data_IF_296421291740
#
_entry.id   IF_296421291740
#
_cell.length_a   1.000
_cell.length_b   1.000
_cell.length_c   1.000
_cell.angle_alpha   90.00
_cell.angle_beta   90.00
_cell.angle_gamma   90.00
#
_symmetry.space_group_name_H-M   'P 1'
#
loop_
_entity.id
_entity.type
_entity.pdbx_description
1 polymer ?
#
# COMPACT_ATOMS: atom_id res chain seq x y z
N UNK A 1 2.32 50.82 -19.42
CA UNK A 1 1.63 49.95 -19.87
C UNK A 1 2.15 48.38 -20.09
N UNK A 2 3.18 48.36 -21.33
CA UNK A 2 3.62 46.88 -21.79
C UNK A 2 5.12 46.49 -20.73
N UNK A 3 5.70 47.53 -20.38
CA UNK A 3 6.87 47.71 -19.39
C UNK A 3 6.55 46.80 -18.12
N UNK A 4 5.04 47.45 -17.45
CA UNK A 4 4.54 47.24 -16.41
C UNK A 4 4.27 46.01 -16.16
N UNK A 5 3.43 45.17 -17.40
CA UNK A 5 3.34 43.89 -17.61
C UNK A 5 4.31 42.91 -17.41
N UNK A 6 5.64 43.38 -18.30
CA UNK A 6 6.69 42.81 -18.48
C UNK A 6 7.45 42.49 -16.91
N UNK A 7 7.60 43.39 -16.05
CA UNK A 7 7.73 43.05 -14.78
C UNK A 7 7.39 42.63 -14.09
N UNK A 8 6.03 42.23 -13.95
CA UNK A 8 5.22 41.62 -13.35
C UNK A 8 5.08 40.51 -13.88
N UNK A 9 4.96 39.80 -15.41
CA UNK A 9 5.59 38.53 -15.26
C UNK A 9 6.74 38.14 -15.26
N UNK A 10 7.82 38.83 -14.74
CA UNK A 10 9.30 38.19 -14.27
C UNK A 10 9.35 38.46 -13.02
N UNK A 11 8.17 38.73 -12.35
CA UNK A 11 8.30 39.13 -11.20
C UNK A 11 7.35 37.65 -10.64
N UNK A 12 6.22 37.67 -11.01
CA UNK A 12 5.83 35.74 -10.80
C UNK A 12 6.12 35.10 -11.20
N UNK A 13 7.12 34.73 -12.44
CA UNK A 13 8.22 34.09 -12.88
C UNK A 13 9.22 33.62 -11.75
N UNK A 14 10.04 35.04 -11.46
CA UNK A 14 11.15 34.43 -10.62
C UNK A 14 10.22 33.76 -9.23
N UNK A 15 8.99 34.55 -9.00
CA UNK A 15 8.25 34.30 -7.57
C UNK A 15 8.17 32.67 -7.38
N UNK A 16 7.78 32.30 -8.84
CA UNK A 16 7.53 30.98 -8.97
C UNK A 16 8.72 29.78 -9.16
N UNK A 17 9.78 30.12 -9.53
CA UNK A 17 11.15 29.22 -9.52
C UNK A 17 11.77 29.66 -8.21
N UNK A 18 11.33 30.59 -7.44
CA UNK A 18 12.28 30.97 -6.47
C UNK A 18 11.38 30.12 -5.19
N UNK A 19 10.08 30.43 -5.00
CA UNK A 19 9.13 30.09 -3.86
C UNK A 19 8.33 28.34 -4.50
N UNK A 20 8.72 27.92 -5.19
CA UNK A 20 8.47 26.60 -5.62
C UNK A 20 9.48 26.05 -4.43
N UNK A 21 8.37 25.69 -3.36
CA UNK A 21 8.99 24.74 -2.53
C UNK A 21 9.53 23.61 -2.52
N UNK A 22 10.83 23.57 -2.75
CA UNK A 22 11.93 22.77 -2.75
C UNK A 22 11.59 21.40 -1.48
N UNK A 23 11.59 20.17 -1.77
CA UNK A 23 11.24 19.01 -0.78
C UNK A 23 12.79 18.65 -0.76
N UNK A 24 13.58 19.58 0.07
CA UNK A 24 14.74 19.52 0.41
C UNK A 24 15.30 18.13 0.37
N UNK A 25 14.82 17.17 0.44
CA UNK A 25 15.14 15.90 0.81
C UNK A 25 14.96 14.95 -0.69
N UNK A 26 13.59 14.95 -0.80
CA UNK A 26 13.45 14.37 -2.16
C UNK A 26 14.35 14.91 -3.32
N UNK A 27 15.04 16.07 -3.20
CA UNK A 27 15.95 16.61 -4.34
C UNK A 27 17.32 16.51 -4.03
N UNK A 28 17.80 15.29 -3.11
CA UNK A 28 18.80 14.47 -3.07
C UNK A 28 18.51 12.99 -3.59
N UNK A 29 17.23 12.69 -3.73
CA UNK A 29 16.96 11.36 -3.29
C UNK A 29 17.11 10.69 -5.04
N UNK A 30 17.66 9.56 -5.56
CA UNK A 30 17.10 8.96 -6.91
C UNK A 30 16.29 8.67 -6.91
N UNK A 31 15.43 9.66 -7.41
CA UNK A 31 13.72 9.64 -7.72
C UNK A 31 13.41 10.09 -9.26
N UNK A 32 12.59 9.83 -9.94
CA UNK A 32 12.28 9.63 -11.56
C UNK A 32 11.74 11.29 -11.35
N UNK A 33 12.00 11.97 -12.32
CA UNK A 33 11.31 13.23 -12.70
C UNK A 33 10.95 13.60 -13.71
N UNK A 34 10.27 14.34 -14.17
CA UNK A 34 9.82 14.56 -15.86
C UNK A 34 9.69 13.20 -16.57
N UNK A 35 9.69 14.15 -18.25
CA UNK A 35 9.54 12.86 -18.94
C UNK A 35 10.82 12.07 -19.07
N UNK A 36 11.11 10.65 -19.06
CA UNK A 36 11.98 9.33 -18.98
C UNK A 36 12.18 9.52 -20.08
N UNK A 37 13.06 8.65 -20.38
CA UNK A 37 13.76 7.96 -22.19
C UNK A 37 13.95 6.88 -21.97
N UNK A 38 14.37 6.37 -20.95
CA UNK A 38 14.39 4.69 -20.76
C UNK A 38 13.62 4.41 -19.20
N UNK A 39 13.64 2.92 -19.16
CA UNK A 39 13.09 1.84 -17.80
C UNK A 39 14.02 1.48 -17.44
N UNK A 40 14.03 1.52 -15.70
CA UNK A 40 15.17 1.43 -14.97
C UNK A 40 15.29 1.52 -13.74
N UNK A 41 16.99 1.05 -13.07
CA UNK A 41 16.91 1.43 -11.97
C UNK A 41 17.34 3.53 -11.92
N UNK A 42 17.15 4.15 -11.31
CA UNK A 42 17.61 5.59 -11.61
C UNK A 42 19.06 5.96 -10.74
N UNK A 43 19.56 5.57 -9.85
CA UNK A 43 20.94 4.74 -9.57
C UNK A 43 21.43 3.46 -8.72
N UNK A 44 22.59 3.14 -8.95
CA UNK A 44 23.19 2.11 -8.80
C UNK A 44 23.45 2.56 -6.95
N UNK A 45 23.73 3.07 -6.38
CA UNK A 45 23.94 3.97 -5.24
C UNK A 45 22.66 4.77 -4.53
N UNK A 46 22.63 4.53 -3.56
CA UNK A 46 21.80 5.37 -2.00
C UNK A 46 22.32 6.31 -1.75
N UNK A 47 21.99 7.67 -1.46
CA UNK A 47 22.54 8.65 -1.03
C UNK A 47 22.92 7.76 1.03
N UNK A 48 23.69 8.43 1.71
CA UNK A 48 24.26 8.29 2.72
C UNK A 48 22.80 8.47 3.86
N UNK A 49 22.60 7.92 4.44
CA UNK A 49 21.44 8.03 5.49
C UNK A 49 21.60 9.12 6.24
N UNK A 50 20.48 9.80 6.75
CA UNK A 50 20.63 11.23 7.87
C UNK A 50 20.34 10.56 9.32
N UNK A 51 21.55 11.16 9.76
CA UNK A 51 21.77 11.04 11.33
C UNK A 51 20.48 11.66 12.32
N UNK A 52 19.87 11.24 13.58
CA UNK A 52 19.37 11.93 14.50
C UNK A 52 20.39 12.46 15.62
N UNK A 53 20.11 13.71 16.35
CA UNK A 53 20.64 14.23 17.12
C UNK A 53 20.61 13.63 18.35
N UNK A 54 21.43 13.98 19.57
CA UNK A 54 21.54 13.46 20.62
C UNK A 54 19.92 14.18 21.59
N UNK A 55 19.19 13.47 22.35
CA UNK A 55 19.31 12.26 22.62
C UNK A 55 18.32 11.28 22.36
N UNK A 56 18.38 11.82 20.96
CA UNK A 56 17.56 10.51 20.05
C UNK A 56 18.13 9.64 19.64
N UNK A 57 17.80 8.63 19.53
CA UNK A 57 18.60 7.35 18.84
C UNK A 57 17.68 6.39 17.88
N UNK A 58 18.49 6.34 16.71
CA UNK A 58 17.91 5.17 15.61
C UNK A 58 18.29 3.67 16.34
N UNK A 59 17.10 3.44 16.05
CA UNK A 59 17.23 1.58 16.26
C UNK A 59 16.19 1.03 15.24
N UNK A 60 17.01 -0.17 15.00
CA UNK A 60 16.36 -1.45 14.42
C UNK A 60 15.90 -2.06 15.37
N UNK A 61 14.54 -2.46 15.24
CA UNK A 61 13.84 -3.24 15.92
C UNK A 61 13.10 -5.11 15.34
N UNK A 62 13.12 -6.02 16.41
CA UNK A 62 12.75 -7.24 15.29
C UNK A 62 11.08 -7.06 15.53
N UNK A 63 10.58 -7.25 14.07
CA UNK A 63 9.34 -7.11 14.07
C UNK A 63 8.33 -8.25 14.81
N UNK A 64 9.09 -8.47 15.61
CA UNK A 64 8.47 -10.30 16.21
C UNK A 64 8.96 -10.19 17.77
N UNK A 65 9.11 -8.76 17.83
CA UNK A 65 9.44 -8.22 19.59
C UNK A 65 7.86 -8.01 20.03
N UNK A 66 7.34 -8.81 20.84
CA UNK A 66 6.16 -8.84 21.49
C UNK A 66 5.79 -7.28 22.63
N UNK A 67 7.17 -6.65 22.63
CA UNK A 67 6.84 -5.44 23.39
C UNK A 67 6.67 -3.95 22.35
N UNK A 68 7.28 -4.50 20.83
CA UNK A 68 6.64 -3.65 20.12
C UNK A 68 5.44 -3.81 19.64
N UNK A 69 4.96 -5.19 19.21
CA UNK A 69 3.58 -5.60 18.94
C UNK A 69 2.54 -5.14 19.66
N UNK A 70 2.79 -4.78 21.07
CA UNK A 70 2.04 -4.22 21.97
C UNK A 70 1.97 -3.25 21.78
N UNK A 71 3.16 -2.08 21.90
CA UNK A 71 3.27 -0.70 22.02
C UNK A 71 2.19 -0.17 20.59
N UNK A 72 2.95 -1.00 19.08
CA UNK A 72 2.74 -0.38 18.46
C UNK A 72 1.35 0.27 17.69
N UNK A 73 0.32 -0.68 17.96
CA UNK A 73 -1.14 -0.43 17.69
C UNK A 73 -1.39 1.33 19.35
N UNK A 74 -0.98 1.59 19.88
CA UNK A 74 -1.28 2.66 20.42
C UNK A 74 -0.47 3.66 20.26
N UNK A 75 0.50 3.27 19.70
CA UNK A 75 1.16 4.41 19.29
C UNK A 75 0.75 5.01 17.89
N UNK A 76 0.19 4.12 16.73
CA UNK A 76 -0.32 4.55 15.36
C UNK A 76 -1.87 5.00 15.28
N UNK A 77 -2.41 4.37 16.20
CA UNK A 77 -3.79 5.10 16.60
C UNK A 77 -3.41 6.44 17.03
N UNK A 78 -2.65 6.99 17.42
CA UNK A 78 -2.43 8.21 18.18
C UNK A 78 -1.57 9.41 17.35
N UNK A 79 -0.67 8.56 16.61
CA UNK A 79 0.24 9.27 15.85
C UNK A 79 0.54 9.42 14.16
N UNK A 80 -0.57 8.20 14.04
CA UNK A 80 0.02 7.39 12.34
C UNK A 80 -1.53 8.47 11.50
N UNK A 81 -1.22 9.51 10.99
CA UNK A 81 -2.29 10.36 9.96
C UNK A 81 -3.04 9.22 9.45
N UNK A 82 -4.16 8.57 9.71
CA UNK A 82 -4.78 7.70 8.75
C UNK A 82 -6.44 7.81 8.93
N UNK A 83 -7.32 7.25 8.36
CA UNK A 83 -8.76 7.08 8.67
C UNK A 83 -8.97 6.10 9.54
N UNK A 84 -8.19 5.33 9.77
CA UNK A 84 -7.89 3.57 11.00
C UNK A 84 -7.79 3.85 11.91
N UNK A 85 -8.63 2.79 12.89
CA UNK A 85 -8.29 2.24 13.97
C UNK A 85 -7.32 0.80 13.77
N UNK A 86 -6.04 0.70 14.28
CA UNK A 86 -5.32 -0.89 14.56
C UNK A 86 -5.62 -1.16 15.80
N UNK A 87 -5.80 -2.23 16.06
CA UNK A 87 -5.95 -3.28 17.19
C UNK A 87 -4.48 -3.99 17.22
N UNK A 88 -4.59 -4.97 18.08
CA UNK A 88 -3.15 -5.72 18.40
C UNK A 88 -2.99 -6.69 17.01
N UNK A 89 -4.02 -7.23 17.13
CA UNK A 89 -4.20 -8.76 16.33
C UNK A 89 -3.98 -8.01 14.56
N UNK A 90 -4.26 -6.71 14.20
CA UNK A 90 -4.47 -6.71 12.59
C UNK A 90 -2.72 -6.20 12.80
N UNK A 91 -1.78 -5.16 13.77
CA UNK A 91 -0.14 -5.44 14.18
C UNK A 91 0.13 -6.37 13.91
N UNK A 92 -0.01 -7.14 15.02
CA UNK A 92 0.84 -8.50 14.80
C UNK A 92 0.50 -9.32 13.69
N UNK A 93 -0.39 -9.23 12.72
CA UNK A 93 -0.93 -10.30 11.47
C UNK A 93 0.30 -9.07 10.40
N UNK A 94 0.19 -8.00 10.71
CA UNK A 94 1.22 -6.92 9.48
C UNK A 94 3.02 -7.04 9.79
N UNK A 95 3.50 -7.55 11.27
CA UNK A 95 5.01 -7.66 11.69
C UNK A 95 4.97 -9.12 11.27
N UNK A 96 4.16 -10.32 11.26
CA UNK A 96 4.30 -11.64 10.43
C UNK A 96 4.17 -11.91 9.52
N UNK A 97 4.18 -10.50 8.80
CA UNK A 97 4.88 -10.90 7.07
C UNK A 97 6.09 -11.26 7.03
N UNK A 98 5.79 -12.55 5.94
CA UNK A 98 6.93 -13.39 5.76
C UNK A 98 8.41 -12.58 5.11
N UNK A 99 9.87 -13.07 5.43
CA UNK A 99 10.97 -12.44 5.48
C UNK A 99 10.98 -11.46 6.11
N UNK A 100 10.37 -10.89 7.19
CA UNK A 100 11.12 -9.63 7.81
C UNK A 100 12.08 -10.09 8.75
N UNK A 101 13.05 -8.91 8.81
CA UNK A 101 14.03 -9.12 9.60
C UNK A 101 14.25 -7.74 10.48
N UNK A 102 15.01 -7.49 11.36
CA UNK A 102 14.99 -6.07 12.02
C UNK A 102 15.59 -5.14 11.53
N UNK A 103 15.88 -5.17 10.01
CA UNK A 103 15.95 -4.08 9.27
C UNK A 103 14.49 -3.57 7.98
N UNK A 104 14.27 -4.35 8.73
CA UNK A 104 12.68 -3.55 8.31
C UNK A 104 11.87 -3.00 8.65
N UNK A 105 12.59 -2.67 9.91
CA UNK A 105 11.40 -2.04 11.17
C UNK A 105 12.60 -1.39 11.59
N UNK A 106 12.20 0.18 11.51
CA UNK A 106 13.08 1.11 12.02
C UNK A 106 12.76 2.34 13.13
N UNK A 107 13.09 2.70 13.98
CA UNK A 107 12.52 3.58 14.88
C UNK A 107 13.91 4.88 15.42
N UNK A 108 12.99 5.58 16.03
CA UNK A 108 13.74 6.82 16.60
C UNK A 108 13.24 6.77 17.94
N UNK A 109 13.66 6.63 18.91
CA UNK A 109 13.69 6.77 19.91
C UNK A 109 14.38 7.94 20.86
N UNK A 110 13.53 8.41 22.17
CA UNK A 110 13.89 9.13 22.55
C UNK A 110 13.75 8.57 24.02
N UNK A 111 14.65 8.69 24.79
CA UNK A 111 15.04 7.64 26.57
C UNK A 111 14.39 6.67 26.57
N UNK A 112 14.74 5.98 25.70
CA UNK A 112 13.79 4.34 25.17
C UNK A 112 12.78 4.57 25.34
N UNK A 113 11.71 5.27 25.05
CA UNK A 113 10.50 5.77 24.35
C UNK A 113 10.48 5.88 22.90
N UNK A 114 9.62 5.27 21.58
CA UNK A 114 9.45 5.32 20.17
C UNK A 114 8.65 6.91 20.13
N UNK A 115 9.08 7.84 19.27
CA UNK A 115 9.11 9.02 18.41
C UNK A 115 8.68 9.36 17.37
N UNK A 116 9.18 7.57 16.69
CA UNK A 116 8.95 7.96 15.12
C UNK A 116 8.96 6.37 14.81
N UNK A 117 8.40 6.09 13.96
CA UNK A 117 8.40 4.74 12.98
C UNK A 117 8.50 4.30 11.95
N UNK A 118 9.16 3.41 11.01
CA UNK A 118 8.64 3.35 9.62
C UNK A 118 8.69 1.42 9.21
N UNK A 119 8.20 0.89 8.55
CA UNK A 119 7.84 -0.13 8.13
C UNK A 119 8.36 -0.19 7.05
N UNK A 120 9.10 -1.24 6.54
CA UNK A 120 8.99 -1.64 4.95
C UNK A 120 8.69 -3.30 4.78
N UNK A 121 8.46 -4.31 3.84
CA UNK A 121 7.69 -5.18 3.47
C UNK A 121 8.82 -5.42 2.07
N UNK A 122 9.41 -7.15 2.25
CA UNK A 122 10.02 -7.10 1.20
C UNK A 122 9.18 -8.12 -0.08
N UNK A 123 9.25 -7.76 -0.61
CA UNK A 123 8.79 -8.39 -1.98
C UNK A 123 9.76 -8.32 -3.61
N UNK A 124 9.02 -9.84 -3.80
CA UNK A 124 9.47 -9.33 -5.17
C UNK A 124 8.95 -9.04 -6.19
N UNK A 125 8.74 -7.93 -7.06
CA UNK A 125 7.29 -7.44 -8.29
C UNK A 125 8.25 -7.45 -9.71
N UNK A 126 7.06 -7.95 -10.48
CA UNK A 126 6.99 -7.46 -11.87
C UNK A 126 6.72 -6.43 -11.91
N UNK A 127 7.72 -4.91 -12.90
CA UNK A 127 6.94 -3.72 -13.81
C UNK A 127 7.41 -3.98 -14.89
N UNK A 128 6.35 -4.05 -15.58
CA UNK A 128 6.64 -4.52 -17.36
C UNK A 128 7.24 -5.97 -17.07
N UNK A 129 8.27 -6.01 -17.87
CA UNK A 129 9.21 -7.24 -18.21
C UNK A 129 9.87 -7.12 -17.24
N UNK A 130 10.53 -6.20 -16.62
CA UNK A 130 11.73 -6.50 -15.38
C UNK A 130 11.04 -6.73 -14.32
N UNK A 131 11.83 -7.79 -13.57
CA UNK A 131 11.91 -8.50 -12.01
C UNK A 131 12.52 -7.94 -11.12
N UNK A 132 11.65 -6.89 -10.54
CA UNK A 132 12.58 -6.47 -9.04
C UNK A 132 12.44 -6.70 -7.82
N UNK A 133 13.62 -6.65 -6.95
CA UNK A 133 13.29 -6.67 -5.35
C UNK A 133 13.06 -5.58 -4.67
N UNK A 134 11.95 -5.13 -4.19
CA UNK A 134 11.28 -4.24 -3.88
C UNK A 134 10.73 -4.36 -2.42
N UNK A 135 11.03 -3.38 -1.42
CA UNK A 135 10.55 -3.16 -0.36
C UNK A 135 8.80 -2.04 -0.40
N UNK A 136 8.14 -2.71 -0.32
CA UNK A 136 6.73 -2.21 0.27
C UNK A 136 6.55 -1.37 1.49
N UNK A 137 6.92 0.04 1.14
CA UNK A 137 6.75 0.75 2.45
C UNK A 137 5.45 1.50 3.24
N UNK A 138 5.44 1.14 4.66
CA UNK A 138 4.01 1.50 4.99
C UNK A 138 4.43 2.09 6.40
N UNK A 139 3.92 2.70 7.76
CA UNK A 139 3.37 2.75 8.76
C UNK A 139 4.80 3.54 9.55
N UNK A 140 4.61 4.71 8.07
CA UNK A 140 6.03 6.12 8.56
C UNK A 140 4.66 6.88 9.40
N UNK A 141 5.41 6.85 10.86
CA UNK A 141 4.33 7.48 11.88
C UNK A 141 5.67 8.57 12.69
N UNK A 142 5.28 9.85 13.29
CA UNK A 142 5.92 10.52 13.52
C UNK A 142 5.09 11.48 14.70
N UNK A 143 5.50 11.26 16.05
CA UNK A 143 5.05 11.51 17.21
C UNK A 143 5.00 12.79 17.08
N UNK A 144 3.22 13.58 17.31
CA UNK A 144 3.03 14.71 16.94
C UNK A 144 4.12 16.06 17.26
N UNK A 145 4.67 15.78 18.69
CA UNK A 145 5.04 16.46 19.95
C UNK A 145 6.69 16.70 18.53
N UNK A 146 7.01 15.98 17.86
CA UNK A 146 8.49 15.51 17.04
C UNK A 146 8.05 16.17 15.78
N UNK A 147 6.68 16.40 15.21
CA UNK A 147 6.80 16.39 13.83
C UNK A 147 7.81 17.77 13.60
N UNK A 148 8.22 18.01 12.15
CA UNK A 148 8.72 19.20 11.65
C UNK A 148 10.26 19.22 12.03
N UNK A 149 10.51 18.55 12.92
CA UNK A 149 11.82 18.13 13.42
C UNK A 149 12.87 17.33 12.59
N UNK A 150 11.96 16.78 10.95
CA UNK A 150 12.98 16.44 10.25
C UNK A 150 12.71 14.58 10.34
N UNK A 151 12.18 14.41 11.38
CA UNK A 151 12.59 12.44 11.69
C UNK A 151 11.69 11.75 10.28
N UNK A 152 11.30 12.15 10.10
CA UNK A 152 10.39 11.44 8.34
C UNK A 152 11.46 10.96 7.58
N UNK A 153 12.09 12.15 7.26
CA UNK A 153 13.24 12.08 5.68
C UNK A 153 14.42 11.36 6.92
N UNK A 154 14.80 11.10 8.22
CA UNK A 154 15.87 10.92 8.97
C UNK A 154 15.00 8.56 8.60
N UNK A 155 14.10 8.55 8.92
CA UNK A 155 13.88 7.26 8.73
C UNK A 155 13.46 6.43 7.88
N UNK A 156 13.41 7.34 6.48
CA UNK A 156 13.86 7.01 5.27
C UNK A 156 14.52 6.67 4.99
N UNK A 157 15.24 7.62 5.43
CA UNK A 157 16.65 7.75 4.60
C UNK A 157 17.31 6.07 5.06
N UNK A 158 17.31 6.09 6.34
CA UNK A 158 18.02 4.68 6.82
C UNK A 158 17.14 3.06 6.89
N UNK A 159 16.00 3.62 6.85
CA UNK A 159 15.36 2.25 5.96
C UNK A 159 15.71 1.79 4.71
N UNK A 160 16.08 3.48 3.55
CA UNK A 160 16.47 2.64 2.56
C UNK A 160 17.72 2.34 2.58
N UNK A 161 18.79 2.60 3.29
CA UNK A 161 19.75 2.09 3.79
C UNK A 161 19.99 0.82 4.43
N UNK A 162 18.75 0.45 5.05
CA UNK A 162 19.25 -1.06 5.32
C UNK A 162 18.40 -2.12 4.46
N UNK A 163 17.21 -1.48 3.60
CA UNK A 163 17.47 -2.31 2.14
C UNK A 163 18.05 -2.37 1.33
N UNK A 164 18.79 -1.80 1.11
CA UNK A 164 19.86 -1.30 0.11
C UNK A 164 21.02 -2.46 0.50
N UNK A 165 21.84 -2.47 1.97
CA UNK A 165 22.20 -3.49 2.44
C UNK A 165 21.62 -4.97 2.26
N UNK A 166 20.53 -5.12 1.92
CA UNK A 166 19.97 -6.50 1.67
C UNK A 166 19.38 -7.06 0.03
N UNK A 167 20.06 -6.00 -0.68
CA UNK A 167 19.94 -6.17 -1.87
C UNK A 167 18.43 -5.74 -3.01
N UNK A 168 17.70 -4.84 -1.95
CA UNK A 168 16.70 -3.89 -1.95
C UNK A 168 16.61 -2.86 -2.52
N UNK A 169 17.15 -2.56 -3.45
CA UNK A 169 17.14 -0.80 -4.04
C UNK A 169 15.83 -0.54 -4.45
N UNK A 170 15.21 -0.81 -4.98
CA UNK A 170 13.77 -0.03 -5.11
C UNK A 170 12.57 -0.23 -3.95
N UNK A 171 11.97 1.09 -3.67
CA UNK A 171 10.78 0.92 -2.89
C UNK A 171 9.52 1.36 -3.69
N UNK A 172 8.28 0.65 -2.89
CA UNK A 172 6.99 0.97 -3.30
C UNK A 172 6.44 1.56 -2.32
N UNK A 173 5.67 2.93 -2.60
CA UNK A 173 4.91 4.03 -1.90
C UNK A 173 3.35 3.96 -2.16
N UNK A 174 2.54 3.37 -1.51
CA UNK A 174 1.08 3.83 -1.42
C UNK A 174 1.02 5.30 -0.94
N UNK A 175 0.57 6.69 -1.60
CA UNK A 175 0.30 7.87 -1.22
C UNK A 175 -0.65 8.05 -1.16
N UNK A 176 -1.96 8.69 -0.52
CA UNK A 176 -2.80 9.87 -0.71
C UNK A 176 -3.06 10.55 -1.30
N UNK A 177 -4.50 11.36 -1.04
CA UNK A 177 -4.29 12.62 -1.88
C UNK A 177 -3.15 13.19 -2.47
N UNK A 178 -2.39 13.43 -2.29
CA UNK A 178 -1.50 13.93 -3.14
C UNK A 178 -0.10 12.96 -3.56
N UNK A 179 0.64 12.80 -4.57
CA UNK A 179 1.59 12.86 -4.64
C UNK A 179 3.15 13.45 -4.07
N UNK A 180 4.31 12.14 -3.61
CA UNK A 180 5.37 12.78 -3.54
C UNK A 180 5.79 13.99 -4.44
N UNK A 181 7.24 14.58 -4.31
CA UNK A 181 7.41 15.47 -5.63
C UNK A 181 8.67 14.57 -6.38
N UNK A 182 8.01 12.96 -7.05
CA UNK A 182 8.62 13.01 -7.65
C UNK A 182 7.73 11.88 -8.66
N UNK A 183 7.94 11.39 -9.98
CA UNK A 183 6.99 10.40 -10.59
C UNK A 183 6.45 9.61 -10.55
N UNK A 184 5.32 9.38 -10.16
CA UNK A 184 4.37 8.25 -10.18
C UNK A 184 4.18 7.05 -11.05
N UNK A 185 3.85 5.78 -10.46
CA UNK A 185 4.27 4.64 -11.83
C UNK A 185 2.56 4.24 -12.15
N UNK A 186 1.31 4.35 -11.32
CA UNK A 186 0.58 4.66 -11.19
C UNK A 186 -0.47 6.14 -10.62
N UNK A 187 -1.28 6.16 -11.05
CA UNK A 187 -2.63 6.70 -10.45
C UNK A 187 -3.80 6.85 -10.52
N UNK A 188 -4.63 5.66 -8.77
CA UNK A 188 -5.83 5.96 -9.04
C UNK A 188 -7.11 6.49 -8.65
N UNK A 189 -7.63 5.89 -7.69
CA UNK A 189 -9.34 6.41 -6.95
C UNK A 189 -9.18 5.19 -5.85
N UNK A 190 -9.48 5.30 -4.80
CA UNK A 190 -10.20 4.96 -3.69
C UNK A 190 -11.79 4.50 -4.32
N UNK A 191 -12.54 3.86 -3.78
CA UNK A 191 -13.82 3.84 -3.83
C UNK A 191 -14.63 3.15 -3.27
N UNK A 192 -15.63 3.96 -2.63
CA UNK A 192 -16.61 3.20 -1.36
C UNK A 192 -17.85 2.42 -1.57
N UNK A 193 -18.44 1.62 -1.06
CA UNK A 193 -19.81 1.15 -1.21
C UNK A 193 -20.20 1.05 0.42
N UNK A 194 -21.25 2.03 0.37
CA UNK A 194 -22.06 2.21 1.41
C UNK A 194 -22.97 0.56 1.63
N UNK A 195 -22.65 -0.44 2.80
CA UNK A 195 -23.23 -1.63 3.40
C UNK A 195 -24.48 -1.51 3.72
N UNK A 196 -26.28 -1.08 3.43
CA UNK A 196 -27.17 -1.05 3.80
C UNK A 196 -27.53 -2.34 4.30
N UNK A 197 -27.94 -2.79 3.15
CA UNK A 197 -28.51 -4.00 3.05
C UNK A 197 -28.04 -5.10 2.33
N UNK A 198 -28.67 -6.51 2.29
CA UNK A 198 -28.00 -7.41 1.78
C UNK A 198 -28.60 -7.24 0.04
N UNK A 199 -28.02 -7.91 -1.02
CA UNK A 199 -27.69 -7.36 -1.97
C UNK A 199 -28.62 -9.13 -2.93
N UNK A 200 -29.68 -9.11 -4.00
CA UNK A 200 -29.84 -10.17 -4.73
C UNK A 200 -28.59 -10.66 -5.61
N UNK A 201 -27.93 -11.78 -4.76
CA UNK A 201 -27.03 -12.67 -5.49
C UNK A 201 -27.72 -14.03 -6.58
N UNK A 202 -26.72 -14.14 -7.47
CA UNK A 202 -27.43 -15.32 -8.17
C UNK A 202 -26.87 -16.57 -7.48
N UNK A 203 -27.64 -17.40 -7.52
CA UNK A 203 -27.56 -18.55 -6.32
C UNK A 203 -26.77 -19.64 -6.69
N UNK A 204 -26.05 -19.23 -7.80
CA UNK A 204 -24.90 -20.20 -8.33
C UNK A 204 -23.59 -19.83 -7.67
N UNK A 205 -23.51 -18.28 -7.17
CA UNK A 205 -22.41 -17.65 -6.58
C UNK A 205 -21.97 -17.94 -4.98
N UNK A 206 -21.05 -18.38 -4.45
CA UNK A 206 -20.76 -18.85 -3.00
C UNK A 206 -19.24 -18.15 -3.38
N UNK A 207 -18.82 -18.16 -1.43
CA UNK A 207 -17.76 -17.41 -0.98
C UNK A 207 -17.41 -18.53 -0.08
N UNK A 208 -16.67 -19.23 -0.30
CA UNK A 208 -15.74 -20.27 0.50
C UNK A 208 -14.55 -19.71 1.44
N UNK A 209 -14.22 -19.41 3.08
CA UNK A 209 -13.12 -19.11 3.20
C UNK A 209 -12.00 -19.84 2.99
N UNK A 210 -11.14 -19.74 2.28
CA UNK A 210 -9.85 -20.39 1.81
C UNK A 210 -9.30 -21.40 2.73
N UNK A 211 -8.37 -22.47 2.89
CA UNK A 211 -8.35 -23.14 3.29
C UNK A 211 -6.30 -23.78 2.91
N UNK A 212 -5.34 -24.11 3.45
CA UNK A 212 -4.24 -24.91 3.09
C UNK A 212 -4.48 -26.06 2.13
N UNK A 213 -5.66 -26.49 2.16
CA UNK A 213 -5.70 -27.54 0.84
C UNK A 213 -6.27 -26.98 -0.65
N UNK A 214 -6.39 -25.45 -0.12
CA UNK A 214 -7.03 -24.94 -1.59
C UNK A 214 -5.60 -23.63 -1.97
N UNK A 215 -4.57 -23.36 -1.63
CA UNK A 215 -3.18 -22.98 -2.20
C UNK A 215 -2.55 -23.44 -3.81
N UNK A 216 -2.94 -24.82 -3.63
CA UNK A 216 -2.66 -25.14 -4.92
C UNK A 216 -3.41 -24.90 -5.84
N UNK A 217 -4.46 -24.78 -6.01
CA UNK A 217 -5.55 -23.79 -6.95
C UNK A 217 -5.60 -22.69 -6.94
N UNK A 218 -5.16 -21.90 -5.61
CA UNK A 218 -5.13 -20.61 -5.86
C UNK A 218 -3.67 -20.12 -6.23
N UNK A 219 -2.61 -20.62 -6.40
CA UNK A 219 -1.47 -20.34 -6.86
C UNK A 219 -1.66 -20.70 -8.12
N UNK A 220 -1.93 -22.22 -8.83
CA UNK A 220 -1.76 -21.76 -10.05
C UNK A 220 -2.69 -20.62 -10.57
N UNK A 221 -3.98 -20.20 -10.24
CA UNK A 221 -4.88 -19.42 -11.07
C UNK A 221 -3.82 -18.27 -10.64
N UNK A 222 -3.50 -17.47 -9.59
CA UNK A 222 -2.58 -16.34 -9.75
C UNK A 222 -1.69 -16.46 -10.38
N UNK A 223 -0.64 -17.24 -10.68
CA UNK A 223 0.42 -17.39 -11.45
C UNK A 223 -0.39 -17.12 -13.22
N UNK A 224 -1.15 -17.99 -13.49
CA UNK A 224 -1.89 -17.40 -14.58
C UNK A 224 -2.72 -16.25 -14.90
N UNK A 225 -3.31 -15.81 -14.02
CA UNK A 225 -4.07 -14.48 -13.97
C UNK A 225 -2.89 -13.29 -13.85
N UNK A 226 -1.96 -13.64 -13.23
CA UNK A 226 -1.12 -12.39 -13.14
C UNK A 226 -0.43 -11.72 -14.14
N UNK A 227 -0.24 -12.56 -15.44
CA UNK A 227 0.70 -12.41 -16.36
C UNK A 227 -0.29 -11.62 -17.33
N UNK A 228 -1.54 -11.46 -17.30
CA UNK A 228 -2.39 -9.98 -17.90
C UNK A 228 -1.95 -8.72 -17.54
N UNK A 229 -0.62 -9.08 -16.55
CA UNK A 229 -1.04 -7.59 -15.53
C UNK A 229 0.80 -6.92 -15.97
N UNK A 230 0.50 -5.50 -15.80
CA UNK A 230 2.36 -5.26 -15.77
C UNK A 230 2.53 -5.02 -14.91
N UNK A 231 1.99 -5.25 -13.70
CA UNK A 231 2.65 -4.92 -12.38
C UNK A 231 1.61 -5.32 -11.15
N UNK A 232 2.73 -6.66 -10.54
CA UNK A 232 2.30 -7.59 -9.43
C UNK A 232 3.63 -7.97 -8.86
N UNK A 233 2.99 -8.26 -7.43
CA UNK A 233 4.27 -9.26 -6.90
C UNK A 233 4.28 -10.69 -7.30
N UNK A 234 5.49 -11.26 -7.00
CA UNK A 234 5.67 -12.17 -7.40
C UNK A 234 6.19 -13.13 -5.80
N UNK A 235 5.32 -13.85 -5.29
CA UNK A 235 5.22 -14.40 -4.18
C UNK A 235 5.75 -15.87 -3.91
N UNK A 236 6.77 -15.91 -3.60
CA UNK A 236 7.17 -17.46 -2.76
C UNK A 236 6.02 -17.89 -2.12
N UNK A 237 6.48 -19.44 -1.22
CA UNK A 237 5.99 -20.01 -0.68
C UNK A 237 4.88 -19.43 0.56
N UNK A 238 5.80 -18.61 1.42
CA UNK A 238 5.53 -17.79 2.58
C UNK A 238 4.41 -16.82 2.21
N UNK A 239 4.73 -15.93 1.52
CA UNK A 239 4.15 -15.02 0.83
C UNK A 239 2.65 -15.43 0.37
N UNK A 240 2.96 -16.44 -0.39
CA UNK A 240 1.51 -16.88 -0.50
C UNK A 240 0.43 -17.26 0.20
N UNK A 241 1.57 -18.66 1.15
CA UNK A 241 0.13 -18.70 2.54
C UNK A 241 0.07 -17.45 3.69
N UNK A 242 0.67 -16.99 3.66
CA UNK A 242 0.38 -15.52 4.54
C UNK A 242 -0.84 -14.67 3.27
N UNK A 243 -0.73 -14.27 2.14
CA UNK A 243 -1.42 -13.66 1.12
C UNK A 243 -2.92 -14.17 1.32
N UNK A 244 -3.19 -15.93 1.17
CA UNK A 244 -4.24 -16.55 0.62
C UNK A 244 -4.38 -17.18 2.46
N UNK A 245 -4.16 -16.82 3.69
CA UNK A 245 -4.48 -17.15 4.89
C UNK A 245 -5.54 -16.35 5.50
N UNK A 246 -6.71 -16.82 5.81
CA UNK A 246 -7.18 -16.04 6.72
C UNK A 246 -7.50 -15.38 8.10
N UNK A 247 -7.31 -14.98 8.28
CA UNK A 247 -6.74 -13.99 10.18
C UNK A 247 -8.56 -13.58 10.45
N UNK A 248 -9.28 -14.33 11.40
CA UNK A 248 -10.45 -13.73 11.55
C UNK A 248 -10.65 -12.67 12.18
N UNK A 249 -11.40 -11.54 11.62
CA UNK A 249 -11.83 -10.39 11.88
C UNK A 249 -10.38 -9.50 11.30
N UNK A 250 -9.76 -9.35 11.09
CA UNK A 250 -8.35 -8.91 10.38
C UNK A 250 -8.27 -8.86 8.59
N UNK A 251 -7.99 -10.37 8.46
CA UNK A 251 -7.69 -10.60 6.89
C UNK A 251 -8.82 -11.98 6.47
N UNK A 252 -9.43 -11.41 5.92
CA UNK A 252 -10.12 -12.85 5.01
C UNK A 252 -9.39 -12.92 3.81
N UNK A 253 -9.27 -14.10 3.33
CA UNK A 253 -9.00 -14.88 1.92
C UNK A 253 -10.38 -15.65 1.61
N UNK A 254 -11.09 -15.50 0.62
CA UNK A 254 -12.25 -16.37 0.25
C UNK A 254 -12.07 -16.89 -1.24
N UNK A 255 -12.10 -18.29 -1.35
CA UNK A 255 -12.85 -18.74 -2.93
C UNK A 255 -13.81 -18.78 -3.37
N UNK A 256 -14.09 -17.84 -4.51
CA UNK A 256 -14.87 -17.86 -4.97
C UNK A 256 -15.48 -18.71 -5.82
N UNK A 257 -16.51 -19.33 -5.35
CA UNK A 257 -17.19 -20.88 -6.34
C UNK A 257 -18.71 -20.22 -7.20
N UNK A 258 -18.83 -20.84 -8.44
CA UNK A 258 -19.88 -21.51 -9.26
C UNK A 258 -20.08 -22.32 -9.01
N UNK A 259 -21.40 -22.60 -8.27
CA UNK A 259 -21.92 -23.94 -7.88
C UNK A 259 -20.64 -24.70 -7.22
N UNK A 260 -20.52 -25.89 -7.16
CA UNK A 260 -19.22 -26.35 -7.01
C UNK A 260 -18.09 -25.94 -6.63
N UNK A 261 -18.19 -25.34 -7.94
CA UNK A 261 -16.17 -25.50 -8.78
C UNK A 261 -16.08 -24.00 -8.39
N UNK A 262 -14.65 -23.80 -7.65
CA UNK A 262 -13.70 -22.83 -7.80
C UNK A 262 -13.45 -22.16 -9.12
N UNK A 263 -13.53 -20.97 -8.74
CA UNK A 263 -13.23 -20.15 -9.79
C UNK A 263 -13.10 -18.59 -9.77
N UNK A 264 -12.34 -18.44 -8.79
CA UNK A 264 -11.29 -17.60 -8.07
C UNK A 264 -11.21 -17.50 -6.84
N UNK A 265 -10.25 -16.30 -6.33
CA UNK A 265 -9.58 -15.94 -5.40
C UNK A 265 -10.48 -14.35 -4.82
N UNK A 266 -10.51 -13.88 -4.03
CA UNK A 266 -10.72 -12.65 -3.32
C UNK A 266 -10.38 -12.56 -1.92
N UNK A 267 -8.92 -11.63 -1.64
CA UNK A 267 -8.49 -11.30 -0.62
C UNK A 267 -8.96 -9.51 -0.37
N UNK A 268 -9.31 -9.91 1.45
CA UNK A 268 -9.43 -8.09 1.92
C UNK A 268 -9.01 -8.32 3.38
N UNK A 269 -8.79 -7.01 3.61
CA UNK A 269 -8.99 -6.62 4.92
C UNK A 269 -9.81 -5.67 5.60
N UNK A 270 -9.60 -6.36 7.07
CA UNK A 270 -10.80 -5.46 8.12
C UNK A 270 -10.36 -4.60 8.95
N UNK A 271 -11.00 -3.38 8.55
CA UNK A 271 -10.47 -1.87 9.53
C UNK A 271 -11.50 -1.10 10.38
N UNK A 272 -11.10 -0.75 11.16
CA UNK A 272 -12.32 0.18 12.22
C UNK A 272 -11.93 1.30 11.62
N UNK A 273 -12.90 1.69 11.53
CA UNK A 273 -12.43 3.40 11.05
C UNK A 273 -13.16 4.16 12.13
N UNK A 274 -11.70 4.98 12.41
CA UNK A 274 -11.48 6.59 13.49
C UNK A 274 -12.42 7.01 13.36
N UNK A 275 -13.12 7.45 14.49
CA UNK A 275 -14.69 8.45 14.72
C UNK A 275 -15.76 8.06 14.35
N UNK A 276 -15.68 7.12 13.48
CA UNK A 276 -16.77 6.26 13.05
C UNK A 276 -17.07 5.24 13.88
N UNK A 277 -17.92 4.73 14.34
CA UNK A 277 -18.65 2.77 14.76
C UNK A 277 -18.97 2.28 13.69
N UNK A 278 -17.66 2.28 12.82
CA UNK A 278 -18.07 1.41 10.80
C UNK A 278 -16.91 0.77 11.06
N UNK A 279 -17.08 -0.91 10.89
CA UNK A 279 -15.75 -1.14 9.75
C UNK A 279 -16.04 -1.08 8.50
N UNK A 280 -14.64 -1.04 7.60
CA UNK A 280 -14.74 -1.12 6.80
C UNK A 280 -13.68 -2.15 6.24
N UNK A 281 -14.12 -2.98 5.08
CA UNK A 281 -13.33 -4.03 4.32
C UNK A 281 -13.09 -3.25 3.31
N UNK A 282 -11.33 -4.02 3.03
CA UNK A 282 -10.42 -3.14 1.98
C UNK A 282 -10.11 -4.37 0.87
N UNK A 283 -10.84 -4.60 -0.03
CA UNK A 283 -10.41 -5.38 -1.35
C UNK A 283 -8.74 -5.53 -1.71
N UNK A 284 -7.79 -6.13 -0.97
CA UNK A 284 -6.79 -6.49 -1.61
C UNK A 284 -5.94 -7.26 -2.94
N UNK A 285 -7.35 -8.29 -3.49
CA UNK A 285 -6.49 -8.96 -4.63
C UNK A 285 -8.35 -9.21 -5.22
N UNK A 286 -8.61 -9.08 -6.09
CA UNK A 286 -9.73 -10.14 -6.83
C UNK A 286 -9.11 -10.46 -8.19
N UNK A 287 -9.01 -11.97 -8.22
CA UNK A 287 -8.82 -12.69 -9.47
C UNK A 287 -10.01 -13.79 -9.55
N UNK A 288 -10.47 -13.91 -10.92
CA UNK A 288 -11.47 -14.70 -11.29
C UNK A 288 -11.19 -15.32 -12.43
N UNK A 289 -11.79 -16.29 -13.26
CA UNK A 289 -11.34 -16.92 -14.66
C UNK A 289 -13.03 -16.73 -14.94
N UNK A 290 -13.26 -16.23 -16.01
CA UNK A 290 -14.56 -15.93 -16.87
C UNK A 290 -16.07 -16.09 -16.09
N UNK A 291 -16.11 -15.43 -14.96
CA UNK A 291 -16.86 -15.21 -14.21
C UNK A 291 -17.48 -13.48 -14.24
N UNK A 292 -18.80 -13.67 -13.31
CA UNK A 292 -19.25 -12.36 -13.25
C UNK A 292 -18.89 -11.83 -12.00
N UNK A 293 -17.67 -11.04 -11.97
CA UNK A 293 -17.20 -10.00 -11.18
C UNK A 293 -18.20 -9.46 -10.15
N UNK A 294 -19.20 -9.05 -11.02
CA UNK A 294 -20.26 -8.34 -10.09
C UNK A 294 -21.32 -9.16 -9.31
N UNK A 295 -21.22 -10.35 -9.71
CA UNK A 295 -22.16 -10.97 -8.70
C UNK A 295 -21.03 -11.74 -7.05
N UNK A 296 -19.87 -11.69 -7.82
CA UNK A 296 -18.42 -12.18 -6.72
C UNK A 296 -18.95 -11.21 -5.76
N UNK A 297 -18.82 -9.88 -6.37
CA UNK A 297 -19.14 -8.43 -5.16
C UNK A 297 -20.14 -8.44 -4.49
N UNK A 298 -20.92 -8.67 -5.30
CA UNK A 298 -22.72 -9.06 -4.31
C UNK A 298 -22.36 -10.04 -3.16
N UNK A 299 -21.69 -11.03 -3.37
CA UNK A 299 -21.51 -11.59 -2.37
C UNK A 299 -20.72 -11.83 -1.30
N UNK A 300 -19.83 -10.64 -1.71
CA UNK A 300 -18.80 -10.34 -0.70
C UNK A 300 -19.59 -9.45 0.04
N UNK A 301 -20.06 -8.33 -0.27
CA UNK A 301 -21.64 -7.58 0.76
C UNK A 301 -22.26 -8.07 1.00
N UNK A 302 -22.64 -8.91 0.63
CA UNK A 302 -23.92 -9.63 2.03
C UNK A 302 -22.68 -10.20 2.97
N UNK A 303 -21.68 -11.06 2.79
CA UNK A 303 -20.79 -11.39 3.95
C UNK A 303 -20.58 -10.31 4.63
N UNK A 304 -19.99 -9.08 4.11
CA UNK A 304 -19.65 -7.96 4.99
C UNK A 304 -20.73 -7.64 5.84
N UNK A 305 -21.89 -7.76 5.57
CA UNK A 305 -23.22 -7.17 5.74
C UNK A 305 -23.62 -8.07 7.18
N UNK A 306 -23.23 -9.68 7.03
CA UNK A 306 -23.55 -10.62 8.02
C UNK A 306 -22.68 -10.48 9.04
N UNK A 307 -21.37 -9.57 8.40
CA UNK A 307 -20.18 -9.58 9.60
C UNK A 307 -20.19 -8.69 10.54
N UNK A 308 -21.57 -7.72 9.90
CA UNK A 308 -21.91 -5.92 10.78
C UNK A 308 -20.51 -5.19 10.34
N UNK A 309 -19.82 -5.72 9.02
CA UNK A 309 -19.12 -4.45 8.24
C UNK A 309 -20.17 -3.73 7.21
N UNK A 310 -19.74 -2.06 7.44
CA UNK A 310 -20.77 -1.12 7.16
C UNK A 310 -20.11 -0.61 5.83
N UNK A 311 -18.86 -0.66 5.26
CA UNK A 311 -18.40 -0.33 4.28
C UNK A 311 -17.38 -0.91 3.35
N UNK A 312 -17.62 -1.31 2.04
CA UNK A 312 -17.01 -2.35 1.00
C UNK A 312 -15.80 -1.20 0.42
N UNK A 313 -14.32 -1.13 0.07
CA UNK A 313 -13.32 -0.27 -0.12
C UNK A 313 -12.62 -1.36 -1.20
N UNK A 314 -12.32 -0.43 -1.98
CA UNK A 314 -11.29 -1.07 -3.13
C UNK A 314 -10.78 0.25 -3.82
N UNK A 315 -9.54 -0.28 -4.35
CA UNK A 315 -8.75 0.73 -5.59
C UNK A 315 -9.69 0.25 -6.52
N UNK A 316 -9.91 1.86 -7.39
CA UNK A 316 -10.10 1.06 -8.98
C UNK A 316 -8.78 1.00 -9.48
N UNK A 317 -8.83 -0.53 -10.04
CA UNK A 317 -7.09 -0.98 -10.32
C UNK A 317 -7.65 -2.79 -10.88
N UNK A 318 -7.09 -2.77 -11.58
CA UNK A 318 -7.29 -4.27 -11.88
C UNK A 318 -8.55 -4.88 -12.75
N UNK A 319 -9.53 -5.24 -12.90
CA UNK A 319 -10.54 -5.58 -13.08
C UNK A 319 -11.91 -4.92 -12.03
N UNK A 320 -11.53 -4.28 -11.25
CA UNK A 320 -12.29 -3.18 -10.27
C UNK A 320 -13.34 -2.60 -10.75
N UNK A 321 -12.90 -1.78 -12.01
CA UNK A 321 -13.87 -0.84 -12.76
C UNK A 321 -14.89 -1.29 -12.72
N UNK A 322 -14.75 -2.79 -13.20
CA UNK A 322 -16.08 -3.39 -14.05
C UNK A 322 -17.35 -3.80 -13.18
N UNK A 323 -17.36 -3.44 -11.55
CA UNK A 323 -18.49 -3.53 -10.93
C UNK A 323 -18.09 -2.27 -10.15
N UNK A 324 -17.47 -1.61 -10.14
CA UNK A 324 -17.11 0.38 -9.30
C UNK A 324 -18.38 0.69 -10.04
N UNK A 325 -18.84 0.93 -10.93
CA UNK A 325 -19.69 1.28 -12.12
C UNK A 325 -20.95 0.66 -11.79
N UNK A 326 -21.15 -0.63 -11.99
CA UNK A 326 -22.42 -1.15 -12.15
C UNK A 326 -22.63 -1.28 -10.44
N UNK A 327 -22.58 -1.37 -9.69
CA UNK A 327 -22.65 -1.20 -8.03
C UNK A 327 -22.88 0.01 -7.60
N UNK A 328 -22.40 0.90 -8.69
CA UNK A 328 -22.40 2.53 -8.18
C UNK A 328 -21.91 2.64 -6.50
N UNK A 329 -20.26 2.52 -6.64
CA UNK A 329 -19.14 2.87 -5.58
C UNK A 329 -18.96 4.13 -5.73
N UNK A 330 -18.72 5.16 -4.82
CA UNK A 330 -18.51 6.67 -4.47
C UNK A 330 -17.13 6.48 -4.32
N UNK A 331 -16.18 7.41 -5.44
CA UNK A 331 -14.84 7.95 -5.44
C UNK A 331 -14.77 8.40 -4.31
N UNK A 332 -14.00 8.32 -3.60
CA UNK A 332 -13.47 9.13 -2.15
C UNK A 332 -12.07 9.71 -2.49
N UNK A 333 -10.80 9.34 -2.59
CA UNK A 333 -9.99 10.07 -3.05
C UNK A 333 -8.69 9.28 -3.76
N UNK A 334 -7.70 10.43 -4.63
CA UNK A 334 -6.93 9.80 -5.15
C UNK A 334 -6.13 8.61 -4.60
N UNK A 335 -5.38 8.12 -5.12
CA UNK A 335 -4.46 7.19 -4.44
C UNK A 335 -2.96 7.00 -5.44
N UNK A 336 -1.71 7.28 -5.32
CA UNK A 336 -0.54 7.31 -5.90
C UNK A 336 0.00 5.94 -5.55
N UNK A 337 0.74 5.06 -6.45
CA UNK A 337 1.34 4.73 -6.19
C UNK A 337 2.99 4.99 -7.27
N UNK A 338 3.98 4.78 -6.14
CA UNK A 338 4.98 5.70 -6.45
C UNK A 338 6.34 4.70 -6.29
N UNK A 339 7.17 4.48 -6.63
CA UNK A 339 8.55 4.01 -6.69
C UNK A 339 9.88 5.03 -6.55
N UNK A 340 10.66 4.53 -5.48
CA UNK A 340 12.09 5.25 -5.16
C UNK A 340 13.14 4.17 -6.10
N UNK A 341 13.85 4.90 -6.62
CA UNK A 341 14.77 4.47 -7.41
C UNK A 341 14.66 3.46 -8.34
N UNK A 342 13.06 3.89 -9.18
CA UNK A 342 12.86 3.44 -10.68
C UNK A 342 12.37 4.27 -11.56
N UNK A 343 12.36 4.28 -12.50
CA UNK A 343 12.17 4.78 -13.25
C UNK A 343 10.78 4.37 -14.46
N UNK A 344 9.81 4.68 -14.97
CA UNK A 344 9.07 3.92 -15.67
C UNK A 344 9.21 5.20 -16.85
N UNK A 345 8.98 4.59 -18.23
CA UNK A 345 9.22 5.70 -19.42
C UNK A 345 7.88 5.92 -19.46
N UNK A 346 6.55 5.67 -19.11
CA UNK A 346 5.30 6.31 -19.09
C UNK A 346 4.68 5.21 -17.42
N UNK A 347 3.40 5.93 -17.13
CA UNK A 347 2.83 5.75 -15.81
C UNK A 347 1.58 4.58 -16.02
N UNK A 348 1.85 3.97 -15.65
CA UNK A 348 1.10 2.51 -15.99
C UNK A 348 -0.47 2.68 -16.14
N UNK A 349 -1.50 2.04 -16.42
CA UNK A 349 -3.36 2.60 -16.30
C UNK A 349 -3.24 1.96 -14.74
N UNK A 350 -4.24 2.07 -14.13
CA UNK A 350 -4.69 1.30 -13.05
C UNK A 350 -5.14 0.05 -13.09
N UNK A 351 -5.70 -0.34 -14.30
CA UNK A 351 -6.00 -1.73 -14.93
C UNK A 351 -5.09 -3.11 -15.24
N UNK A 352 -3.83 -2.14 -16.02
CA UNK A 352 -2.40 -2.89 -15.55
C UNK A 352 -1.82 -3.19 -14.25
N UNK A 353 -2.12 -2.61 -13.05
CA UNK A 353 -2.19 -3.05 -11.84
C UNK A 353 -3.06 -4.19 -10.97
N UNK A 354 -2.45 -5.26 -10.23
CA UNK A 354 -3.46 -6.32 -10.19
C UNK A 354 -3.25 -6.29 -8.07
N UNK A 355 -2.30 -5.57 -7.48
CA UNK A 355 -2.12 -6.02 -6.24
C UNK A 355 -2.43 -4.62 -5.41
N UNK A 356 -3.04 -4.54 -4.65
CA UNK A 356 -3.77 -3.41 -3.47
C UNK A 356 -2.59 -3.94 -2.22
N UNK A 357 -1.35 -3.30 -2.23
CA UNK A 357 -0.20 -3.05 -1.30
C UNK A 357 -0.72 -2.17 -0.15
N UNK A 358 -0.69 -3.05 1.28
CA UNK A 358 -1.10 -3.07 2.11
C UNK A 358 -0.27 -3.33 3.34
#
# INVERSE_FOLDING_TARGET
MKYTLILVTLSLIIWYFFFKKRHTFWDHQPVSRGNMTHEGLVSETIPSPLSVKDPNKLVTVDPKDISLQTFLPGFLNKHYVNEYTYDQKYVSWVLDFPHLTSNNMTTIQNSGKIIGTILSKPYTIKVNDTVLHSNYVDKLSVHEKHRNKKYAPVLISNMLKNSCDESYKTCIFKKEENALPFNYICKSTYCVYDIVKPLKVCPSYSLKSSTDEDLNYIQNLYEKESTEYKCYPIFDEEQMKYTFTTIDGVYESMLVKVGDTPKGVITYSINSVRNKRTKRAEIVLLICEDINVVEVIKALINRCHKLGINELMCVNMAKNGDFIHKLKFTSEMPVYFQMYNYNLKNPLKPSDILFNFI
#
